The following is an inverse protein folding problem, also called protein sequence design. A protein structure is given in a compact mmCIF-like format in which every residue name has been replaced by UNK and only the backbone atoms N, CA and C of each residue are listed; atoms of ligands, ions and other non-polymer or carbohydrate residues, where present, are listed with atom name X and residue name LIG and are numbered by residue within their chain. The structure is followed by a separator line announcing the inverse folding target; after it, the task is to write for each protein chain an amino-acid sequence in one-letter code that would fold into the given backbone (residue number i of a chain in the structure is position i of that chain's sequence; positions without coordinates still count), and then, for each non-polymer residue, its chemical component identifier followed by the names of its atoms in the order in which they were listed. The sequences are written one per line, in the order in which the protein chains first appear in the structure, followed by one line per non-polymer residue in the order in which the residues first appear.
data_IF_510302978194
#
_entry.id   IF_510302978194
#
_cell.length_a   1.000
_cell.length_b   1.000
_cell.length_c   1.000
_cell.angle_alpha   90.00
_cell.angle_beta   90.00
_cell.angle_gamma   90.00
#
_symmetry.space_group_name_H-M   'P 1'
#
loop_
_entity.id
_entity.type
_entity.pdbx_description
1 polymer ?
#
# COMPACT_ATOMS: atom_id res chain seq x y z
N UNK A 1 0.91 -6.07 -13.45
CA UNK A 1 0.53 -7.15 -14.41
C UNK A 1 -0.58 -8.09 -13.45
N UNK A 2 -0.43 -8.14 -11.76
CA UNK A 2 -1.43 -8.80 -11.24
C UNK A 2 -3.01 -8.12 -11.32
N UNK A 3 -3.13 -6.99 -11.17
CA UNK A 3 -4.23 -6.30 -11.18
C UNK A 3 -5.62 -6.94 -12.49
N UNK A 4 -4.96 -7.37 -13.42
CA UNK A 4 -5.73 -7.82 -14.94
C UNK A 4 -6.35 -9.27 -14.53
N UNK A 5 -5.71 -10.17 -13.80
CA UNK A 5 -5.92 -11.80 -13.52
C UNK A 5 -7.19 -11.56 -12.93
N UNK A 6 -8.30 -12.87 -12.79
CA UNK A 6 -9.48 -12.72 -12.11
C UNK A 6 -8.98 -12.65 -10.76
N UNK A 7 -8.94 -11.64 -10.00
CA UNK A 7 -8.16 -10.77 -9.03
C UNK A 7 -8.07 -11.63 -7.62
N UNK A 8 -9.41 -12.29 -7.23
CA UNK A 8 -9.96 -12.80 -6.29
C UNK A 8 -8.88 -14.35 -6.21
N UNK A 9 -9.14 -15.34 -7.51
CA UNK A 9 -8.83 -16.57 -7.26
C UNK A 9 -7.37 -16.14 -7.83
N UNK A 10 -6.13 -15.07 -8.06
CA UNK A 10 -5.34 -15.04 -8.09
C UNK A 10 -4.50 -14.50 -6.80
N UNK A 11 -5.41 -13.83 -5.74
CA UNK A 11 -5.16 -13.36 -4.15
C UNK A 11 -5.07 -15.06 -3.52
N UNK A 12 -6.50 -15.66 -3.76
CA UNK A 12 -5.79 -16.86 -3.39
C UNK A 12 -4.66 -17.26 -3.28
N UNK A 13 -4.41 -17.59 -4.85
CA UNK A 13 -3.64 -19.11 -5.11
C UNK A 13 -2.16 -18.34 -4.76
N UNK A 14 -1.97 -16.79 -4.83
CA UNK A 14 -0.61 -16.09 -4.71
C UNK A 14 -0.53 -15.77 -2.77
N UNK A 15 -1.49 -15.51 -2.17
CA UNK A 15 -1.57 -15.60 -0.85
C UNK A 15 -0.95 -16.99 -0.48
N UNK A 16 -1.54 -17.88 -1.19
CA UNK A 16 -1.07 -19.15 -0.25
C UNK A 16 0.48 -19.61 -0.54
N UNK A 17 1.11 -19.65 -2.01
CA UNK A 17 2.48 -18.85 -2.50
C UNK A 17 3.41 -18.66 -1.72
N UNK A 18 3.13 -17.42 -1.60
CA UNK A 18 3.62 -16.24 -0.32
C UNK A 18 3.93 -16.81 0.87
N UNK A 19 2.83 -17.73 1.52
CA UNK A 19 2.58 -17.89 3.08
C UNK A 19 3.20 -19.44 3.36
N UNK A 20 3.81 -20.42 2.71
CA UNK A 20 4.11 -21.79 2.62
C UNK A 20 5.13 -22.03 1.93
N UNK A 21 5.59 -21.19 1.00
CA UNK A 21 6.48 -21.85 0.37
C UNK A 21 7.87 -21.58 1.15
N UNK A 22 8.74 -20.76 1.35
CA UNK A 22 9.77 -20.06 1.77
C UNK A 22 10.35 -20.19 3.38
N UNK A 23 9.15 -20.00 3.64
CA UNK A 23 9.08 -19.93 5.48
C UNK A 23 9.22 -21.28 5.85
N UNK A 24 8.84 -22.48 4.84
CA UNK A 24 9.47 -24.10 5.31
C UNK A 24 9.83 -24.62 5.28
N UNK A 25 11.12 -23.92 4.36
CA UNK A 25 12.63 -24.26 4.34
C UNK A 25 13.19 -24.15 5.08
N UNK A 26 13.04 -22.82 5.48
CA UNK A 26 14.25 -22.37 6.80
C UNK A 26 13.85 -22.87 7.86
N UNK A 27 12.40 -23.57 8.22
CA UNK A 27 11.77 -24.23 9.24
C UNK A 27 12.21 -25.49 9.37
N UNK A 28 12.74 -26.37 8.08
CA UNK A 28 12.78 -27.82 8.06
C UNK A 28 14.44 -27.96 8.18
N UNK A 29 15.53 -27.15 7.69
CA UNK A 29 16.59 -27.33 7.69
C UNK A 29 17.97 -25.83 7.82
N UNK A 30 18.77 -25.59 8.26
CA UNK A 30 19.11 -24.41 8.51
C UNK A 30 21.30 -24.42 8.07
N UNK A 31 21.32 -25.94 7.02
CA UNK A 31 22.08 -26.10 5.82
C UNK A 31 22.45 -24.44 5.05
N UNK A 32 24.01 -24.55 4.83
CA UNK A 32 24.11 -23.81 3.76
C UNK A 32 23.08 -23.00 2.83
N UNK A 33 22.95 -24.48 2.07
CA UNK A 33 22.65 -24.93 0.46
C UNK A 33 20.85 -24.36 1.18
N UNK A 34 20.38 -24.49 2.36
CA UNK A 34 18.98 -24.07 1.76
C UNK A 34 18.73 -22.83 2.55
N UNK A 35 19.84 -22.04 2.90
CA UNK A 35 20.05 -20.43 3.36
C UNK A 35 19.78 -20.00 1.79
N UNK A 36 20.73 -19.94 0.77
CA UNK A 36 20.29 -19.77 -0.62
C UNK A 36 19.15 -19.75 -1.65
N UNK A 37 19.05 -21.53 -0.89
CA UNK A 37 17.35 -21.38 -1.90
C UNK A 37 16.46 -21.00 -1.17
N UNK A 38 16.57 -20.51 0.14
CA UNK A 38 15.40 -19.66 1.07
C UNK A 38 15.78 -18.22 0.64
N UNK A 39 16.66 -17.60 -0.06
CA UNK A 39 16.97 -16.36 -0.64
C UNK A 39 16.53 -15.89 -2.41
N UNK A 40 16.67 -16.69 -2.99
CA UNK A 40 16.26 -17.31 -4.11
C UNK A 40 14.75 -17.15 -3.73
N UNK A 41 13.85 -18.13 -3.73
CA UNK A 41 12.98 -18.06 -2.94
C UNK A 41 12.03 -17.00 -2.60
N UNK A 42 12.50 -16.73 -1.82
CA UNK A 42 12.24 -14.97 -1.21
C UNK A 42 11.97 -14.07 -1.85
N UNK A 43 13.28 -14.32 -2.94
CA UNK A 43 13.33 -12.82 -3.91
C UNK A 43 12.63 -13.31 -4.84
N UNK A 44 12.38 -14.55 -5.54
CA UNK A 44 11.21 -14.48 -6.57
C UNK A 44 9.70 -14.51 -5.92
N UNK A 45 9.17 -14.57 -5.03
CA UNK A 45 8.08 -14.79 -4.46
C UNK A 45 7.80 -13.18 -4.05
N UNK A 46 8.55 -12.24 -3.58
CA UNK A 46 8.32 -10.82 -3.17
C UNK A 46 8.20 -10.09 -4.12
N UNK A 47 9.26 -10.36 -5.59
CA UNK A 47 8.68 -9.61 -6.74
C UNK A 47 7.20 -10.13 -7.96
N UNK A 48 6.56 -11.17 -7.15
CA UNK A 48 5.19 -11.14 -7.98
C UNK A 48 4.40 -11.07 -6.86
N UNK A 49 4.51 -11.61 -5.68
CA UNK A 49 3.67 -11.26 -4.40
C UNK A 49 2.92 -9.93 -3.60
N UNK A 50 4.36 -9.69 -3.24
CA UNK A 50 3.97 -8.09 -2.38
C UNK A 50 3.45 -7.33 -2.74
N UNK A 51 4.06 -6.69 -3.72
CA UNK A 51 2.80 -5.59 -4.66
C UNK A 51 1.70 -6.34 -4.81
N UNK A 52 1.37 -7.45 -5.68
CA UNK A 52 -0.20 -7.91 -5.84
C UNK A 52 -0.98 -8.42 -5.07
N UNK A 53 -0.71 -8.90 -3.66
CA UNK A 53 -1.35 -9.26 -2.80
C UNK A 53 -2.10 -7.70 -1.83
N UNK A 54 -1.02 -6.51 -1.48
CA UNK A 54 -1.52 -5.39 -1.67
C UNK A 54 -2.57 -4.51 -2.49
N UNK A 55 -2.39 -4.20 -3.77
CA UNK A 55 -3.29 -4.21 -4.88
C UNK A 55 -4.36 -4.71 -5.13
N UNK A 56 -4.18 -6.11 -4.75
CA UNK A 56 -5.57 -6.59 -4.81
C UNK A 56 -6.97 -6.71 -3.42
N UNK A 57 -6.07 -6.21 -2.04
CA UNK A 57 -6.74 -6.45 -1.11
C UNK A 57 -7.17 -4.85 -1.08
N UNK A 58 -6.47 -3.68 -1.68
CA UNK A 58 -7.14 -2.45 -1.87
C UNK A 58 -8.35 -2.38 -2.85
N UNK A 59 -8.00 -3.06 -3.97
CA UNK A 59 -8.93 -3.08 -4.91
C UNK A 59 -10.08 -4.32 -4.84
N UNK A 60 -10.27 -5.13 -3.94
CA UNK A 60 -11.04 -5.60 -2.84
C UNK A 60 -12.28 -4.76 -1.94
N UNK A 61 -11.52 -4.20 -0.90
CA UNK A 61 -11.71 -3.45 -0.54
C UNK A 61 -12.68 -1.70 -1.18
N UNK A 62 -12.25 -1.53 -1.88
CA UNK A 62 -13.10 -0.53 -2.98
C UNK A 62 -14.07 -0.95 -3.47
N UNK A 63 -13.97 -1.98 -4.11
CA UNK A 63 -14.98 -2.57 -4.46
C UNK A 63 -16.56 -3.22 -3.70
N UNK A 64 -16.32 -3.16 -3.02
CA UNK A 64 -16.99 -3.80 -1.48
C UNK A 64 -17.82 -3.19 -0.60
N UNK A 65 -16.59 -1.82 -0.61
CA UNK A 65 -17.23 -0.51 0.68
C UNK A 65 -18.15 0.18 -0.53
N UNK A 66 -18.56 0.88 0.38
CA UNK A 66 -19.31 2.39 -0.04
C UNK A 66 -18.59 3.66 -0.13
N UNK A 67 -18.30 4.59 -1.17
CA UNK A 67 -17.53 5.72 -1.50
C UNK A 67 -17.55 6.79 0.32
N UNK A 68 -18.62 6.40 0.35
CA UNK A 68 -18.42 7.45 2.15
C UNK A 68 -17.24 7.03 3.48
N UNK A 69 -17.25 5.46 2.85
CA UNK A 69 -16.74 4.85 4.08
C UNK A 69 -15.46 4.21 3.95
N UNK A 70 -15.11 4.43 2.38
CA UNK A 70 -13.52 3.96 1.91
C UNK A 70 -12.34 4.19 2.29
N UNK A 71 -12.58 5.66 3.12
CA UNK A 71 -11.19 6.28 3.74
C UNK A 71 -11.09 5.46 4.96
N UNK A 72 -12.41 5.50 5.67
CA UNK A 72 -11.79 4.52 6.98
C UNK A 72 -11.63 2.55 6.95
N UNK A 73 -12.17 2.42 6.02
CA UNK A 73 -11.77 1.16 5.26
C UNK A 73 -10.47 0.77 5.04
N UNK A 74 -10.08 1.32 4.10
CA UNK A 74 -8.99 1.61 3.74
C UNK A 74 -7.59 1.82 4.84
N UNK A 75 -7.92 2.94 5.75
CA UNK A 75 -7.64 3.07 6.89
C UNK A 75 -7.50 1.92 7.95
N UNK A 76 -8.37 1.03 8.20
CA UNK A 76 -8.63 -0.16 9.52
C UNK A 76 -7.77 -1.22 8.02
N UNK A 77 -7.59 -1.67 7.39
CA UNK A 77 -6.58 -2.20 6.67
C UNK A 77 -5.76 -2.03 6.83
N UNK A 78 -4.68 -0.71 6.50
CA UNK A 78 -3.49 0.07 6.68
C UNK A 78 -3.23 -0.70 8.19
N UNK A 79 -4.06 -0.41 9.02
CA UNK A 79 -4.09 -0.43 10.63
C UNK A 79 -3.54 -2.07 11.09
N UNK A 80 -4.38 -2.50 10.82
CA UNK A 80 -4.26 -4.34 10.46
C UNK A 80 -3.37 -4.58 10.26
N UNK A 81 -2.03 -4.05 9.00
CA UNK A 81 -0.79 -4.23 8.79
C UNK A 81 0.15 -3.60 9.58
N UNK A 82 -0.01 -2.14 10.39
CA UNK A 82 0.97 -1.36 11.10
C UNK A 82 0.67 -2.34 12.51
N UNK A 83 -0.35 -3.17 13.00
CA UNK A 83 -0.52 -3.53 14.26
C UNK A 83 0.05 -4.96 14.36
N UNK A 84 -0.11 -5.65 12.83
CA UNK A 84 1.21 -7.23 12.61
C UNK A 84 2.41 -6.81 12.60
N UNK A 85 2.75 -5.34 12.66
CA UNK A 85 4.21 -5.17 12.48
C UNK A 85 4.71 -4.72 13.64
N UNK A 86 4.30 -4.40 14.80
CA UNK A 86 4.28 -3.62 16.28
C UNK A 86 4.31 -5.14 16.98
N UNK A 87 3.15 -5.94 17.11
CA UNK A 87 2.93 -7.12 17.70
C UNK A 87 4.07 -8.55 16.99
N UNK A 88 4.20 -8.52 15.23
CA UNK A 88 5.98 -8.94 15.05
C UNK A 88 6.96 -8.49 15.87
N UNK A 89 7.34 -7.36 15.68
CA UNK A 89 8.40 -7.08 16.87
C UNK A 89 8.88 -7.45 17.69
N UNK A 90 7.64 -6.77 18.43
CA UNK A 90 7.32 -7.12 20.22
C UNK A 90 7.20 -8.48 20.72
N UNK A 91 6.52 -9.57 19.77
CA UNK A 91 7.27 -10.84 19.75
C UNK A 91 8.18 -11.58 19.29
N UNK A 92 8.95 -11.44 18.66
CA UNK A 92 10.56 -11.27 17.81
C UNK A 92 11.34 -11.02 19.30
N UNK A 93 10.85 -10.21 19.93
CA UNK A 93 11.74 -9.58 21.47
C UNK A 93 11.84 -10.75 22.34
N UNK A 94 10.82 -11.89 22.54
CA UNK A 94 10.67 -12.85 23.64
C UNK A 94 11.10 -14.07 22.99
N UNK A 95 11.33 -14.12 22.01
CA UNK A 95 10.91 -15.59 20.75
C UNK A 95 12.63 -15.52 20.16
N UNK A 96 12.94 -16.87 20.44
CA UNK A 96 14.45 -17.55 19.91
C UNK A 96 14.32 -17.07 18.48
N UNK A 97 15.42 -16.80 18.02
CA UNK A 97 15.73 -17.09 16.12
C UNK A 97 14.89 -18.41 15.69
N UNK A 98 15.18 -19.07 16.49
CA UNK A 98 14.61 -20.76 16.53
C UNK A 98 13.25 -20.87 15.95
N UNK A 99 12.48 -20.37 17.26
CA UNK A 99 10.91 -20.73 16.97
C UNK A 99 10.34 -19.59 16.37
N UNK A 100 10.57 -18.36 16.11
CA UNK A 100 10.51 -17.28 15.33
C UNK A 100 10.16 -17.77 13.93
N UNK A 101 10.94 -18.72 13.47
CA UNK A 101 10.60 -19.22 11.80
C UNK A 101 9.37 -20.19 12.22
N UNK A 102 9.52 -21.00 13.47
CA UNK A 102 8.11 -21.74 13.70
C UNK A 102 6.74 -21.42 13.24
N UNK A 103 6.86 -20.32 14.26
CA UNK A 103 5.71 -20.01 14.79
C UNK A 103 5.14 -19.04 13.43
N UNK A 104 5.89 -17.96 12.91
CA UNK A 104 5.58 -17.23 11.74
C UNK A 104 5.00 -18.32 10.57
N UNK A 105 5.71 -19.39 10.57
CA UNK A 105 5.08 -20.70 9.70
C UNK A 105 4.09 -21.10 9.76
N UNK A 106 3.85 -21.59 11.10
CA UNK A 106 2.11 -22.07 11.44
C UNK A 106 1.25 -20.81 11.50
N UNK A 107 1.43 -19.57 12.18
CA UNK A 107 0.50 -18.54 11.99
C UNK A 107 0.42 -17.92 10.37
N UNK A 108 0.84 -18.33 9.50
CA UNK A 108 1.12 -17.89 8.06
C UNK A 108 0.12 -19.45 7.26
N UNK A 109 0.60 -20.38 7.65
CA UNK A 109 -0.09 -21.87 7.53
C UNK A 109 -1.97 -21.22 7.56
N UNK A 110 -1.72 -21.19 8.84
CA UNK A 110 -3.13 -20.85 9.42
C UNK A 110 -4.16 -19.64 9.04
N UNK A 111 -3.36 -18.83 8.52
CA UNK A 111 -3.99 -17.53 7.20
C UNK A 111 -4.48 -17.73 6.38
N UNK A 112 -3.62 -19.05 5.36
CA UNK A 112 -4.07 -19.12 4.25
C UNK A 112 -5.18 -20.44 4.44
N UNK A 113 -5.30 -21.06 5.35
CA UNK A 113 -6.51 -21.95 5.16
C UNK A 113 -7.77 -21.03 5.72
N UNK A 114 -7.27 -19.72 6.49
CA UNK A 114 -8.47 -19.26 7.11
C UNK A 114 -9.08 -18.13 5.45
N UNK A 115 -8.28 -17.51 4.98
CA UNK A 115 -8.41 -17.29 3.73
C UNK A 115 -8.87 -17.80 2.53
N UNK A 116 -8.56 -19.30 2.22
CA UNK A 116 -9.68 -20.15 1.37
C UNK A 116 -10.65 -20.37 2.03
N UNK A 117 -10.88 -20.89 3.41
CA UNK A 117 -12.46 -20.78 3.90
C UNK A 117 -12.91 -20.03 4.05
N UNK A 118 -12.75 -18.74 4.45
CA UNK A 118 -13.81 -17.81 4.66
C UNK A 118 -13.85 -16.59 3.57
N UNK A 119 -12.78 -16.75 2.87
CA UNK A 119 -12.73 -15.57 0.81
C UNK A 119 -13.84 -16.04 0.35
N UNK A 120 -14.92 -15.63 0.43
CA UNK A 120 -15.92 -16.01 -0.26
C UNK A 120 -15.64 -15.59 -1.84
N UNK A 121 -16.12 -16.81 -2.82
CA UNK A 121 -15.69 -16.47 -4.40
C UNK A 121 -17.26 -15.65 -4.81
N UNK A 122 -17.28 -14.27 -4.65
CA UNK A 122 -18.41 -13.30 -5.30
C UNK A 122 -17.99 -14.07 -6.84
N UNK A 123 -18.70 -14.78 -7.34
CA UNK A 123 -19.04 -14.55 -8.15
C UNK A 123 -19.98 -13.72 -8.95
N UNK A 124 -20.08 -13.00 -9.87
CA UNK A 124 -21.22 -12.67 -10.74
C UNK A 124 -22.33 -13.48 -10.65
N UNK A 125 -23.34 -13.77 -9.70
CA UNK A 125 -24.48 -13.84 -9.38
C UNK A 125 -25.60 -13.11 -10.28
N UNK A 126 -25.84 -13.82 -11.67
CA UNK A 126 -26.88 -13.39 -13.07
C UNK A 126 -26.05 -13.15 -14.19
N UNK A 127 -25.68 -14.25 -14.76
CA UNK A 127 -26.67 -14.26 -16.28
C UNK A 127 -25.43 -15.67 -16.58
N UNK A 128 -26.47 -17.02 -16.75
CA UNK A 128 -25.95 -18.03 -17.32
C UNK A 128 -24.23 -17.91 -18.23
N UNK A 129 -23.65 -19.28 -17.40
CA UNK A 129 -22.73 -19.92 -17.98
C UNK A 129 -21.92 -21.21 -17.05
N UNK A 130 -23.88 -21.68 -17.35
CA UNK A 130 -23.65 -23.42 -17.72
C UNK A 130 -23.12 -23.90 -18.58
N UNK A 131 -21.84 -24.31 -18.44
CA UNK A 131 -21.03 -24.92 -19.88
C UNK A 131 -19.70 -26.02 -18.80
N UNK A 132 -19.96 -26.87 -18.23
CA UNK A 132 -18.44 -27.52 -17.57
C UNK A 132 -17.70 -28.10 -19.20
N UNK A 133 -16.59 -27.71 -18.68
CA UNK A 133 -15.12 -27.76 -19.53
C UNK A 133 -14.74 -28.64 -19.58
N UNK A 134 -15.39 -29.91 -19.51
CA UNK A 134 -14.61 -31.44 -20.02
C UNK A 134 -15.72 -32.04 -20.97
N UNK A 135 -16.15 -32.44 -21.61
CA UNK A 135 -16.28 -33.81 -22.40
C UNK A 135 -15.33 -33.78 -23.60
N UNK A 136 -14.28 -34.85 -23.48
CA UNK A 136 -13.59 -35.53 -24.24
C UNK A 136 -14.86 -36.20 -25.45
N UNK A 137 -14.47 -36.15 -26.66
CA UNK A 137 -14.77 -37.08 -27.77
C UNK A 137 -15.96 -37.58 -27.64
N UNK A 138 -17.46 -37.17 -29.19
CA UNK A 138 -17.71 -38.22 -29.42
C UNK A 138 -17.92 -37.88 -30.90
N UNK A 139 -17.87 -38.07 -31.93
CA UNK A 139 -18.53 -38.11 -33.31
C UNK A 139 -19.53 -36.93 -33.34
N UNK A 140 -19.54 -36.23 -35.09
CA UNK A 140 -20.24 -36.62 -36.63
C UNK A 140 -21.29 -35.33 -36.40
N UNK A 141 -20.87 -35.03 -38.01
CA UNK A 141 -21.25 -34.38 -38.97
C UNK A 141 -21.96 -32.93 -39.21
N UNK A 142 -21.03 -32.22 -40.49
CA UNK A 142 -21.25 -31.29 -41.30
C UNK A 142 -22.24 -30.52 -41.09
N UNK A 143 -22.41 -29.02 -41.43
CA UNK A 143 -22.22 -28.22 -42.56
C UNK A 143 -21.27 -27.13 -42.47
N UNK A 144 -20.95 -26.23 -43.55
CA UNK A 144 -20.52 -25.25 -44.06
C UNK A 144 -21.36 -23.82 -43.86
N UNK A 145 -20.54 -22.66 -43.36
CA UNK A 145 -21.85 -21.68 -42.74
C UNK A 145 -21.68 -20.33 -42.00
N UNK A 146 -20.66 -19.82 -42.82
CA UNK A 146 -20.15 -18.14 -42.02
C UNK A 146 -20.99 -17.90 -41.04
N UNK A 147 -20.35 -17.60 -39.60
CA UNK A 147 -20.23 -17.04 -38.74
C UNK A 147 -18.91 -16.13 -37.73
N UNK A 148 -18.28 -15.57 -38.21
CA UNK A 148 -17.22 -14.74 -37.29
C UNK A 148 -17.52 -15.22 -35.91
N UNK A 149 -15.93 -16.37 -35.75
CA UNK A 149 -15.34 -16.75 -34.44
C UNK A 149 -15.03 -15.52 -33.48
N UNK A 150 -15.72 -15.28 -32.75
CA UNK A 150 -15.69 -14.65 -31.64
C UNK A 150 -14.93 -15.38 -30.24
N UNK A 151 -13.49 -15.78 -30.35
CA UNK A 151 -13.07 -16.45 -29.38
C UNK A 151 -12.93 -15.71 -28.05
N UNK A 152 -13.01 -16.03 -27.21
CA UNK A 152 -12.93 -15.84 -25.75
C UNK A 152 -12.22 -15.25 -25.65
N UNK A 153 -12.64 -13.86 -24.81
CA UNK A 153 -11.67 -12.10 -24.92
C UNK A 153 -10.87 -13.21 -23.88
N UNK A 154 -9.47 -13.65 -24.09
CA UNK A 154 -8.00 -13.07 -22.98
C UNK A 154 -8.15 -12.07 -22.78
N UNK A 155 -8.92 -11.72 -21.37
CA UNK A 155 -8.53 -9.95 -20.65
C UNK A 155 -7.19 -9.81 -21.51
N UNK A 156 -7.24 -8.72 -22.30
CA UNK A 156 -5.92 -8.15 -22.74
C UNK A 156 -5.53 -7.40 -21.49
N UNK A 157 -3.93 -7.86 -20.97
CA UNK A 157 -2.96 -7.14 -19.88
C UNK A 157 -3.54 -5.37 -20.37
N UNK A 158 -3.84 -4.18 -19.58
CA UNK A 158 -3.98 -3.23 -19.34
C UNK A 158 -2.59 -2.62 -20.21
N UNK A 159 -3.20 -1.88 -21.47
CA UNK A 159 -1.84 -1.18 -22.38
C UNK A 159 -1.38 -0.12 -21.55
N UNK A 160 -0.12 0.35 -21.92
CA UNK A 160 0.13 1.23 -20.44
C UNK A 160 -0.94 2.66 -21.64
N UNK A 161 -0.90 2.13 -22.43
CA UNK A 161 -2.36 3.76 -23.17
C UNK A 161 -3.31 3.57 -22.52
N UNK A 162 -3.99 3.16 -21.87
CA UNK A 162 -4.91 2.47 -20.79
C UNK A 162 -4.88 3.25 -19.55
N UNK A 163 -3.47 3.24 -18.94
CA UNK A 163 -3.10 3.99 -17.67
C UNK A 163 -2.79 5.48 -18.04
N UNK A 164 -2.45 5.54 -19.25
CA UNK A 164 -1.69 7.42 -19.68
C UNK A 164 -3.76 7.90 -20.20
N UNK A 165 -4.23 6.67 -20.24
CA UNK A 165 -5.54 7.72 -20.70
C UNK A 165 -6.14 7.69 -19.13
N UNK A 166 -6.05 6.74 -18.18
CA UNK A 166 -7.25 7.55 -17.28
C UNK A 166 -5.90 8.37 -16.49
N UNK A 167 -4.90 8.75 -16.20
CA UNK A 167 -4.13 10.13 -16.06
C UNK A 167 -4.45 11.35 -17.13
N UNK A 168 -4.76 11.13 -18.05
CA UNK A 168 -5.09 12.26 -18.56
C UNK A 168 -6.60 12.83 -18.87
N UNK A 169 -7.22 11.73 -18.41
CA UNK A 169 -8.71 12.07 -18.31
C UNK A 169 -9.23 12.30 -17.27
N UNK A 170 -8.57 12.30 -16.26
CA UNK A 170 -9.32 12.66 -14.98
C UNK A 170 -8.52 13.69 -13.83
N UNK A 171 -8.52 15.14 -14.25
CA UNK A 171 -7.75 15.71 -13.61
C UNK A 171 -7.17 15.44 -11.91
N UNK A 172 -8.23 14.67 -11.29
CA UNK A 172 -8.04 14.53 -9.81
C UNK A 172 -7.27 13.35 -9.36
N UNK A 173 -7.79 12.34 -10.35
CA UNK A 173 -6.75 10.98 -10.40
C UNK A 173 -5.55 11.74 -10.44
N UNK A 174 -4.95 12.42 -12.43
CA UNK A 174 -3.73 12.95 -11.90
C UNK A 174 -2.97 13.54 -10.72
N UNK A 175 -3.56 14.37 -10.09
CA UNK A 175 -3.31 15.01 -9.06
C UNK A 175 -2.56 14.05 -7.96
N UNK A 176 -3.69 13.28 -7.74
CA UNK A 176 -3.65 12.21 -6.50
C UNK A 176 -1.97 11.20 -7.45
N UNK A 177 -2.11 11.18 -8.33
CA UNK A 177 -0.99 10.31 -8.72
C UNK A 177 0.37 11.05 -8.61
N UNK A 178 0.31 12.39 -8.90
CA UNK A 178 1.29 13.81 -8.24
C UNK A 178 1.78 13.42 -6.93
N UNK A 179 0.53 13.38 -6.00
CA UNK A 179 0.63 13.90 -4.61
C UNK A 179 1.54 12.42 -3.94
N UNK A 180 1.07 11.32 -4.79
CA UNK A 180 1.22 9.61 -4.81
C UNK A 180 2.85 9.51 -4.70
N UNK A 181 3.49 10.16 -5.84
CA UNK A 181 4.93 10.17 -6.29
C UNK A 181 5.67 10.95 -4.95
N UNK A 182 5.01 12.49 -5.39
CA UNK A 182 6.15 13.31 -4.22
C UNK A 182 6.24 12.15 -2.70
N UNK A 183 4.96 12.31 -2.63
CA UNK A 183 4.95 11.48 -0.66
C UNK A 183 5.35 10.49 -0.48
N UNK A 184 5.86 9.37 -1.71
CA UNK A 184 6.56 8.22 -1.13
C UNK A 184 7.82 8.75 -1.73
N UNK A 185 8.36 9.40 -2.11
CA UNK A 185 9.30 10.01 -2.52
C UNK A 185 10.42 10.22 -1.30
N UNK A 186 9.67 11.33 -0.82
CA UNK A 186 9.81 11.98 0.54
C UNK A 186 9.88 10.91 1.57
N UNK A 187 8.61 9.88 1.84
CA UNK A 187 8.92 8.94 2.63
C UNK A 187 10.12 7.80 2.59
N UNK A 188 10.51 7.43 1.41
CA UNK A 188 11.76 6.32 1.01
C UNK A 188 12.78 7.39 1.17
N UNK A 189 12.68 8.71 1.21
CA UNK A 189 13.73 9.49 1.32
C UNK A 189 14.56 9.85 2.90
N UNK A 190 13.30 9.46 3.85
CA UNK A 190 13.24 9.99 5.48
C UNK A 190 13.74 8.71 5.87
N UNK A 191 13.20 7.24 5.15
CA UNK A 191 13.82 5.84 5.61
C UNK A 191 15.50 5.99 5.30
N UNK A 192 15.53 6.40 3.96
CA UNK A 192 17.30 6.32 3.32
C UNK A 192 17.93 7.62 4.49
N UNK A 193 17.64 8.21 4.99
CA UNK A 193 18.50 9.24 5.52
C UNK A 193 18.46 9.33 7.21
N UNK A 194 17.38 8.85 7.79
CA UNK A 194 17.14 8.97 9.24
C UNK A 194 18.25 8.34 10.15
N UNK A 195 18.61 7.04 9.41
CA UNK A 195 19.29 6.37 9.81
C UNK A 195 20.53 6.64 10.30
N UNK A 196 21.37 7.50 9.55
CA UNK A 196 22.64 7.79 9.35
C UNK A 196 22.44 9.23 9.93
N UNK A 197 21.61 9.71 9.60
CA UNK A 197 21.70 11.17 10.35
C UNK A 197 21.76 10.99 12.30
N UNK A 198 20.76 10.22 12.71
CA UNK A 198 20.45 10.38 14.00
C UNK A 198 21.84 9.37 14.56
N UNK A 199 22.47 8.74 14.08
CA UNK A 199 23.94 8.08 14.01
C UNK A 199 25.00 9.29 14.05
N UNK A 200 25.07 9.72 13.09
CA UNK A 200 25.98 11.40 13.00
C UNK A 200 25.92 12.14 14.28
N UNK A 201 24.59 12.28 14.54
CA UNK A 201 24.36 13.89 14.73
C UNK A 201 24.20 13.41 16.50
N UNK A 202 23.37 12.46 17.20
CA UNK A 202 23.34 11.82 18.87
C UNK A 202 23.81 10.57 18.92
N UNK A 203 24.44 10.26 17.72
CA UNK A 203 25.09 8.64 18.41
C UNK A 203 24.09 7.47 18.74
N UNK A 204 22.87 7.60 17.96
CA UNK A 204 21.77 6.59 18.35
C UNK A 204 22.09 5.24 18.38
N UNK A 205 22.03 4.43 19.24
CA UNK A 205 22.19 2.66 19.13
C UNK A 205 21.21 1.79 18.57
N UNK A 206 21.08 0.51 18.45
CA UNK A 206 20.62 -0.01 17.97
C UNK A 206 18.89 -0.68 18.80
N UNK A 207 18.82 0.11 20.28
CA UNK A 207 17.94 0.14 20.87
C UNK A 207 16.99 1.12 20.51
N UNK A 208 17.68 2.71 20.51
CA UNK A 208 17.27 3.80 20.24
C UNK A 208 16.59 3.73 18.99
N UNK A 209 16.82 3.21 17.80
CA UNK A 209 16.09 3.11 16.39
C UNK A 209 14.98 1.67 16.56
N UNK A 210 15.23 0.87 17.86
CA UNK A 210 13.76 -0.02 17.97
C UNK A 210 12.82 0.36 18.58
N UNK A 211 12.83 1.07 19.71
CA UNK A 211 12.27 2.24 20.38
C UNK A 211 11.50 3.66 19.71
N UNK A 212 11.93 3.89 18.72
CA UNK A 212 11.73 4.78 18.14
C UNK A 212 10.54 4.33 16.83
N UNK A 213 11.00 3.19 16.13
CA UNK A 213 9.97 2.68 15.44
C UNK A 213 9.30 1.47 15.95
N UNK A 214 9.41 1.67 17.51
CA UNK A 214 8.22 1.11 18.44
C UNK A 214 6.65 1.85 18.47
N UNK A 215 7.87 3.27 18.58
CA UNK A 215 7.07 4.26 19.22
C UNK A 215 6.16 4.88 17.71
N UNK A 216 6.59 4.48 16.65
CA UNK A 216 6.05 4.82 15.35
C UNK A 216 4.99 4.30 15.32
N UNK A 217 5.53 2.54 15.05
CA UNK A 217 4.31 1.80 15.12
C UNK A 217 3.02 2.09 15.91
N UNK A 218 3.21 2.03 16.88
CA UNK A 218 1.69 2.44 17.63
C UNK A 218 1.48 3.15 17.95
N UNK A 219 1.99 4.85 17.77
CA UNK A 219 1.42 6.17 16.93
C UNK A 219 0.27 5.72 15.35
N UNK A 220 1.17 5.14 14.54
CA UNK A 220 0.31 4.50 13.47
C UNK A 220 -0.69 3.42 13.49
N UNK A 221 -0.50 2.35 14.43
CA UNK A 221 -1.52 1.92 14.53
C UNK A 221 -2.76 2.72 15.76
N UNK A 222 -2.67 3.48 16.26
CA UNK A 222 -3.73 4.25 16.72
C UNK A 222 -4.37 5.03 16.28
N UNK A 223 -3.18 5.71 15.02
CA UNK A 223 -4.10 6.29 14.07
C UNK A 223 -5.22 5.70 12.94
N UNK A 224 -4.61 4.55 12.37
CA UNK A 224 -5.14 3.36 11.58
C UNK A 224 -6.52 3.26 12.10
N UNK A 225 -6.50 2.46 13.63
CA UNK A 225 -7.83 1.74 14.38
C UNK A 225 -8.30 2.76 15.01
N UNK A 226 -8.47 3.51 15.21
CA UNK A 226 -9.00 4.69 15.95
C UNK A 226 -9.33 6.00 15.52
N UNK A 227 -8.21 6.60 14.96
CA UNK A 227 -8.67 8.26 14.94
C UNK A 227 -9.22 8.31 13.50
N UNK A 228 -8.87 7.29 12.43
CA UNK A 228 -9.20 6.92 11.30
C UNK A 228 -10.48 6.75 10.67
N UNK A 229 -11.19 6.11 11.54
CA UNK A 229 -12.34 5.34 11.33
C UNK A 229 -13.23 6.44 12.11
N UNK A 230 -12.74 7.22 13.11
CA UNK A 230 -13.38 8.77 13.73
C UNK A 230 -13.94 9.86 13.11
N UNK A 231 -12.14 9.93 12.14
CA UNK A 231 -12.22 11.51 11.85
C UNK A 231 -12.55 11.28 10.24
N UNK A 232 -13.08 9.81 9.34
CA UNK A 232 -12.91 10.26 8.05
C UNK A 232 -14.51 10.50 7.88
N UNK A 233 -15.49 9.70 8.72
CA UNK A 233 -17.12 9.79 8.29
C UNK A 233 -17.48 11.49 8.62
N UNK A 234 -16.46 12.36 9.12
CA UNK A 234 -16.92 13.81 9.44
C UNK A 234 -15.93 14.54 9.01
N UNK A 235 -15.04 14.25 8.85
CA UNK A 235 -13.76 15.72 7.64
C UNK A 235 -13.47 14.75 5.98
N UNK A 236 -13.26 15.60 5.17
CA UNK A 236 -13.31 15.42 3.76
C UNK A 236 -11.89 14.82 3.97
N UNK A 237 -11.83 14.01 2.82
CA UNK A 237 -10.87 13.31 2.68
C UNK A 237 -9.67 14.22 1.96
N UNK A 238 -9.87 14.90 1.17
CA UNK A 238 -9.02 15.79 0.81
C UNK A 238 -8.67 16.74 2.05
N UNK A 239 -9.15 17.49 2.89
CA UNK A 239 -8.49 17.97 4.18
C UNK A 239 -7.85 16.99 4.47
N UNK A 240 -8.08 16.15 4.74
CA UNK A 240 -7.19 14.92 5.87
C UNK A 240 -6.02 14.23 5.70
N UNK A 241 -6.51 14.57 3.94
CA UNK A 241 -4.75 14.38 3.06
C UNK A 241 -4.07 15.47 3.28
N UNK A 242 -4.64 16.77 3.48
CA UNK A 242 -3.71 17.88 3.54
C UNK A 242 -2.80 18.20 4.91
N UNK A 243 -4.19 17.66 6.00
CA UNK A 243 -3.69 17.63 6.87
C UNK A 243 -2.45 16.58 7.47
N UNK A 244 -2.46 15.56 6.90
CA UNK A 244 -1.18 14.62 6.93
C UNK A 244 -0.12 15.13 6.56
N UNK A 245 0.01 15.37 5.39
CA UNK A 245 0.96 16.30 4.74
C UNK A 245 1.30 17.53 5.53
N UNK A 246 1.03 18.09 5.77
CA UNK A 246 0.98 19.23 6.42
C UNK A 246 1.88 18.77 7.82
N UNK A 247 1.76 17.72 8.57
CA UNK A 247 2.37 17.04 9.67
C UNK A 247 3.36 16.54 9.13
N UNK A 248 3.12 15.96 8.15
CA UNK A 248 4.92 15.50 7.44
C UNK A 248 6.21 16.32 7.05
N UNK A 249 5.51 17.92 6.84
CA UNK A 249 6.60 18.93 6.31
C UNK A 249 6.79 19.29 8.10
N UNK A 250 5.92 19.30 9.21
CA UNK A 250 6.28 19.90 10.74
C UNK A 250 7.40 18.93 11.11
N UNK A 251 7.13 17.52 10.87
CA UNK A 251 8.05 16.55 11.37
C UNK A 251 9.58 16.49 10.67
N UNK A 252 9.31 16.37 9.33
CA UNK A 252 11.02 16.86 8.26
C UNK A 252 11.38 17.91 8.66
N UNK A 253 10.54 19.48 8.87
CA UNK A 253 11.61 20.41 9.36
C UNK A 253 11.98 20.53 10.81
N UNK A 254 11.01 19.63 12.04
CA UNK A 254 11.80 19.49 13.36
C UNK A 254 12.79 18.60 12.97
N UNK A 255 12.70 17.40 12.48
CA UNK A 255 13.70 16.37 12.53
C UNK A 255 15.23 17.20 11.71
N UNK A 256 15.09 18.19 10.95
CA UNK A 256 16.09 18.97 9.98
C UNK A 256 16.86 19.13 11.16
N UNK A 257 16.28 20.35 12.31
CA UNK A 257 17.10 21.13 13.10
C UNK A 257 16.85 20.57 14.55
N UNK A 258 16.80 18.92 14.89
CA UNK A 258 17.08 18.41 15.71
C UNK A 258 18.22 18.81 16.63
N UNK A 259 17.88 19.35 17.83
CA UNK A 259 19.01 19.97 18.91
C UNK A 259 19.94 18.99 19.88
N UNK A 260 18.53 17.93 19.71
CA UNK A 260 18.43 16.77 21.17
C UNK A 260 17.61 15.99 21.04
N UNK A 261 18.61 14.95 21.21
CA UNK A 261 17.77 13.40 20.85
C UNK A 261 16.77 13.29 21.42
N UNK A 262 15.76 13.72 22.36
CA UNK A 262 14.52 13.86 22.56
C UNK A 262 13.51 13.92 21.36
N UNK A 263 14.26 15.00 20.39
CA UNK A 263 12.71 15.79 19.46
C UNK A 263 12.77 14.59 18.25
N UNK A 264 13.12 13.77 17.83
CA UNK A 264 13.17 12.97 17.69
C UNK A 264 12.12 11.52 17.78
N UNK A 265 11.85 11.53 19.28
CA UNK A 265 10.71 10.58 19.84
C UNK A 265 9.25 12.03 20.32
N UNK A 266 9.64 13.15 20.29
CA UNK A 266 8.54 14.47 20.42
C UNK A 266 7.84 14.48 18.62
N UNK A 267 8.68 14.15 18.05
CA UNK A 267 7.88 14.55 16.65
C UNK A 267 7.15 12.82 16.09
N UNK A 268 7.17 12.09 16.88
CA UNK A 268 6.68 10.86 16.83
C UNK A 268 5.03 11.41 16.77
N UNK A 269 4.54 12.42 17.51
CA UNK A 269 3.38 12.78 17.38
C UNK A 269 2.70 13.15 16.02
N UNK A 270 3.56 13.84 15.00
CA UNK A 270 3.64 14.12 14.20
C UNK A 270 2.63 12.65 13.10
N UNK A 271 3.34 11.64 13.60
CA UNK A 271 3.07 10.24 12.52
C UNK A 271 1.62 9.74 12.78
N UNK A 272 0.94 10.53 13.50
CA UNK A 272 -0.56 10.20 13.72
C UNK A 272 -1.12 10.84 12.59
N UNK A 273 -0.86 11.76 12.39
CA UNK A 273 -1.18 12.65 11.34
C UNK A 273 -0.73 12.06 9.64
N UNK A 274 0.65 12.09 9.53
CA UNK A 274 1.14 11.11 8.45
C UNK A 274 0.89 9.98 7.92
N UNK A 275 0.15 8.89 8.78
CA UNK A 275 -0.25 7.63 9.02
C UNK A 275 -1.55 7.54 7.99
N UNK A 276 -2.12 8.96 7.96
CA UNK A 276 -3.36 9.10 7.28
C UNK A 276 -3.07 9.46 5.91
N UNK A 277 -2.19 9.80 5.17
CA UNK A 277 -1.82 10.34 4.25
C UNK A 277 -2.06 8.91 2.74
N UNK A 278 -1.23 7.83 3.02
CA UNK A 278 -2.10 6.84 2.11
C UNK A 278 -3.71 5.85 2.07
N UNK A 279 -4.18 6.16 3.01
CA UNK A 279 -5.10 5.67 2.90
C UNK A 279 -6.40 6.80 2.06
N UNK A 280 -6.33 7.93 2.73
CA UNK A 280 -7.09 9.10 2.13
C UNK A 280 -6.68 9.42 0.27
N UNK A 281 -5.61 9.22 0.16
CA UNK A 281 -5.08 9.35 -1.27
C UNK A 281 -5.37 7.97 -2.39
N UNK A 282 -5.54 6.82 -1.42
CA UNK A 282 -5.79 5.52 -2.03
C UNK A 282 -7.43 5.61 -2.49
N UNK A 283 -8.40 6.26 -1.50
CA UNK A 283 -9.93 6.66 -1.48
C UNK A 283 -10.38 7.41 -2.38
N UNK A 284 -9.64 8.63 -2.66
CA UNK A 284 -9.68 9.38 -3.53
C UNK A 284 -9.52 8.81 -5.04
N UNK A 285 -8.13 8.43 -5.24
CA UNK A 285 -7.79 7.49 -6.45
C UNK A 285 -8.97 6.90 -6.64
N UNK A 286 -10.17 5.75 -5.65
CA UNK A 286 -10.42 5.15 -5.96
C UNK A 286 -11.90 5.57 -6.54
N UNK A 287 -12.52 6.88 -6.11
CA UNK A 287 -13.56 7.69 -6.13
C UNK A 287 -13.68 8.41 -8.12
N UNK A 288 -12.79 8.29 -8.45
CA UNK A 288 -12.30 8.71 -9.89
C UNK A 288 -12.51 7.67 -10.91
N UNK A 289 -12.89 6.47 -10.53
CA UNK A 289 -12.85 5.17 -11.40
C UNK A 289 -14.10 4.25 -11.04
N UNK A 290 -14.17 3.69 -12.24
CA UNK A 290 -15.39 2.76 -11.98
C UNK A 290 -15.30 1.71 -11.29
N UNK A 291 -16.24 0.42 -10.78
CA UNK A 291 -16.16 -0.46 -9.89
C UNK A 291 -14.98 -1.64 -11.15
N UNK A 292 -15.40 -1.66 -12.28
CA UNK A 292 -14.39 -2.78 -13.27
C UNK A 292 -13.18 -1.84 -12.96
N UNK A 293 -12.73 -0.62 -13.11
CA UNK A 293 -11.54 -0.36 -12.81
C UNK A 293 -10.45 0.04 -11.66
N UNK A 294 -10.72 -0.89 -10.62
CA UNK A 294 -10.43 -0.38 -9.66
C UNK A 294 -9.37 -0.95 -9.35
N UNK A 295 -8.62 -2.31 -9.54
CA UNK A 295 -7.75 -3.09 -10.12
C UNK A 295 -6.78 -2.29 -10.23
N UNK A 296 -7.31 -1.51 -11.91
CA UNK A 296 -5.99 -1.12 -12.68
C UNK A 296 -5.83 0.40 -11.68
N UNK A 297 -6.53 1.09 -11.14
CA UNK A 297 -6.52 2.46 -10.84
C UNK A 297 -5.29 2.27 -9.20
N UNK A 298 -5.53 1.11 -8.53
CA UNK A 298 -4.69 0.66 -6.87
C UNK A 298 -3.69 0.09 -7.76
N UNK A 299 -3.79 -0.33 -8.72
CA UNK A 299 -2.05 -0.97 -9.55
C UNK A 299 -1.58 0.76 -10.28
N UNK A 300 -2.10 1.59 -10.81
CA UNK A 300 -1.42 2.38 -11.41
C UNK A 300 -0.77 3.26 -9.86
N UNK A 301 -1.67 3.77 -8.77
CA UNK A 301 -0.85 4.11 -7.80
C UNK A 301 -0.13 3.64 -7.30
N UNK A 302 0.13 2.35 -7.03
CA UNK A 302 1.25 1.54 -6.57
C UNK A 302 2.17 1.11 -7.13
N UNK A 303 2.11 1.16 -8.65
CA UNK A 303 3.11 1.41 -9.59
C UNK A 303 3.75 3.07 -9.90
N UNK A 304 3.42 3.35 -9.05
CA UNK A 304 4.70 5.43 -8.88
C UNK A 304 4.46 5.28 -7.59
N UNK A 305 4.31 4.47 -6.71
CA UNK A 305 4.57 4.84 -5.44
C UNK A 305 6.20 3.76 -5.39
N UNK A 306 6.02 2.63 -6.05
CA UNK A 306 7.51 1.66 -6.12
C UNK A 306 8.30 2.43 -6.86
N UNK A 307 8.10 3.07 -8.08
CA UNK A 307 8.89 4.09 -8.69
C UNK A 307 9.65 5.02 -8.09
N UNK A 308 8.67 5.91 -7.20
CA UNK A 308 9.05 7.08 -6.14
C UNK A 308 10.58 6.43 -5.34
N UNK A 309 9.71 5.16 -4.71
CA UNK A 309 10.57 4.53 -3.80
C UNK A 309 12.22 4.01 -4.15
N UNK A 310 12.26 3.72 -5.84
CA UNK A 310 13.71 3.52 -5.96
C UNK A 310 14.25 4.66 -6.29
N UNK A 311 13.57 5.74 -6.79
CA UNK A 311 14.25 6.80 -7.49
C UNK A 311 14.89 7.86 -5.66
N UNK A 312 14.08 7.59 -4.72
CA UNK A 312 14.26 8.24 -3.73
C UNK A 312 15.66 8.02 -2.65
N UNK A 313 16.22 6.83 -2.15
CA UNK A 313 17.38 6.36 -2.11
C UNK A 313 18.49 7.02 -3.19
N UNK A 314 18.20 6.85 -4.27
CA UNK A 314 19.41 7.31 -5.41
C UNK A 314 19.32 8.70 -5.08
N UNK A 315 18.24 9.81 -4.43
CA UNK A 315 18.79 11.41 -4.40
C UNK A 315 19.21 11.14 -3.02
N UNK A 316 18.63 11.08 -2.14
CA UNK A 316 18.89 11.67 -0.50
C UNK A 316 19.92 10.19 0.02
N UNK A 317 20.49 9.76 -0.39
CA UNK A 317 21.36 9.18 0.09
C UNK A 317 22.72 9.17 0.17
N UNK A 318 22.62 9.48 -1.16
CA UNK A 318 24.51 10.30 -1.70
C UNK A 318 24.54 11.94 -0.89
N UNK A 319 23.35 12.64 -1.04
CA UNK A 319 22.91 14.30 -0.44
C UNK A 319 22.99 13.60 1.06
N UNK A 320 22.69 12.55 2.17
CA UNK A 320 22.87 12.98 3.32
C UNK A 320 24.60 12.75 3.39
N UNK A 321 24.94 11.65 3.23
CA UNK A 321 26.26 11.36 2.78
C UNK A 321 27.17 12.46 2.34
N UNK A 322 27.10 13.24 1.56
CA UNK A 322 27.76 14.67 1.56
C UNK A 322 27.66 15.83 2.47
N UNK A 323 26.49 15.81 2.88
CA UNK A 323 26.39 16.81 4.19
C UNK A 323 26.66 16.29 5.74
N UNK A 324 26.93 15.15 6.19
CA UNK A 324 27.67 14.19 7.02
C UNK A 324 28.87 14.41 6.90
N UNK A 325 29.41 14.18 5.67
CA UNK A 325 30.52 14.63 5.42
C UNK A 325 31.46 15.49 6.10
N UNK A 326 33.27 15.37 5.66
CA UNK A 326 33.62 17.17 5.93
C UNK A 326 33.66 18.28 4.87
N UNK A 327 33.77 17.39 3.71
CA UNK A 327 33.31 18.08 2.58
C UNK A 327 32.16 19.10 2.07
N UNK A 328 31.44 18.86 3.23
CA UNK A 328 30.17 19.48 3.42
C UNK A 328 29.93 21.03 2.60
N UNK A 329 29.62 21.43 1.71
CA UNK A 329 29.55 23.24 1.20
C UNK A 329 29.28 23.86 2.72
N UNK A 330 28.34 23.59 3.47
CA UNK A 330 28.17 24.58 4.76
C UNK A 330 27.85 23.46 6.11
N UNK A 331 27.79 24.18 6.65
CA UNK A 331 27.93 22.96 8.13
C UNK A 331 26.29 22.91 8.41
N UNK A 332 25.51 22.17 8.07
CA UNK A 332 23.90 21.82 8.40
C UNK A 332 23.90 20.03 8.20
N UNK A 333 23.96 19.09 9.23
CA UNK A 333 24.01 17.68 9.20
C UNK A 333 22.28 17.23 8.58
N UNK A 334 21.41 18.22 9.09
CA UNK A 334 19.82 17.86 8.72
C UNK A 334 19.51 18.32 7.09
N UNK A 335 20.21 18.77 6.31
CA UNK A 335 19.58 19.60 5.02
C UNK A 335 18.84 18.69 4.00
N UNK A 336 19.39 17.24 3.97
CA UNK A 336 18.80 16.50 3.41
C UNK A 336 17.41 16.09 4.07
N UNK A 337 17.39 16.07 4.97
CA UNK A 337 16.11 16.00 5.96
C UNK A 337 15.21 17.31 5.48
N UNK A 338 15.81 18.36 5.35
CA UNK A 338 15.14 19.53 5.10
C UNK A 338 14.73 19.66 3.95
N UNK A 339 15.45 19.28 2.76
CA UNK A 339 15.34 18.58 1.25
C UNK A 339 14.07 18.01 1.25
N UNK A 340 13.75 16.58 1.73
CA UNK A 340 12.49 15.90 2.16
C UNK A 340 11.43 16.62 2.56
N UNK A 341 11.83 17.51 3.28
CA UNK A 341 10.20 18.26 3.73
C UNK A 341 9.97 19.36 2.44
N UNK A 342 10.88 20.05 1.77
CA UNK A 342 10.55 20.34 0.58
C UNK A 342 9.59 19.48 -0.68
N UNK A 343 10.12 18.53 -0.60
CA UNK A 343 9.65 17.59 -1.51
C UNK A 343 7.98 17.14 -1.08
N UNK A 344 7.96 16.67 0.68
CA UNK A 344 6.41 17.09 0.79
C UNK A 344 5.63 18.00 0.60
N UNK A 345 6.36 19.51 0.91
CA UNK A 345 5.59 20.59 0.21
C UNK A 345 4.91 20.90 -0.80
N UNK A 346 5.78 20.14 -1.95
CA UNK A 346 4.94 20.04 -2.88
C UNK A 346 4.12 19.17 -3.16
N UNK A 347 4.11 18.01 -2.47
CA UNK A 347 2.44 17.20 -2.40
C UNK A 347 1.68 17.94 -1.62
N UNK A 348 1.92 18.63 -0.60
CA UNK A 348 0.99 19.33 0.13
C UNK A 348 0.09 20.31 -1.18
N UNK A 349 0.98 21.06 -1.37
CA UNK A 349 0.10 21.80 -2.49
C UNK A 349 -0.32 21.65 -3.45
N UNK A 350 0.02 20.43 -4.33
CA UNK A 350 -0.40 19.37 -4.95
C UNK A 350 -1.80 18.52 -4.36
N UNK A 351 -1.86 18.38 -3.07
CA UNK A 351 -3.27 17.73 -2.74
C UNK A 351 -4.44 19.26 -2.19
N UNK A 352 -3.69 20.33 -2.07
CA UNK A 352 -4.96 21.74 -1.69
C UNK A 352 -5.45 21.89 -3.23
N UNK A 353 -4.36 21.99 -4.07
CA UNK A 353 -5.19 21.45 -5.60
C UNK A 353 -6.13 20.76 -6.10
N UNK A 354 -6.62 19.80 -5.53
CA UNK A 354 -7.42 18.72 -5.24
C UNK A 354 -9.03 19.01 -5.19
N UNK A 355 -9.56 19.80 -6.18
CA UNK A 355 -10.99 20.12 -5.65
C UNK A 355 -11.54 18.76 -5.48
N UNK A 356 -12.69 18.31 -3.95
CA UNK A 356 -12.91 17.77 -3.57
C UNK A 356 -14.39 17.66 -4.97
N UNK A 357 -15.43 16.37 -4.80
CA UNK A 357 -16.33 16.31 -5.75
C UNK A 357 -17.48 17.79 -4.73
N UNK A 358 -18.68 17.74 -5.51
CA UNK A 358 -19.45 18.52 -5.26
C UNK A 358 -20.22 17.48 -3.94
N UNK A 359 -20.53 17.88 -2.89
CA UNK A 359 -21.58 17.39 -2.13
C UNK A 359 -22.49 16.86 -2.85
N UNK A 360 -22.83 15.21 -2.42
CA UNK A 360 -23.77 14.61 -3.32
C UNK A 360 -25.20 15.11 -2.09
N UNK A 361 -25.84 16.07 -3.65
CA UNK A 361 -27.12 16.42 -2.44
C UNK A 361 -27.78 15.08 -2.44
N UNK A 362 -28.39 15.28 -1.01
CA UNK A 362 -29.45 13.96 -0.44
C UNK A 362 -30.51 13.95 -1.66
N UNK A 363 -30.65 12.56 -2.56
CA UNK A 363 -31.44 12.95 -3.23
C UNK A 363 -32.69 12.08 -2.10
N UNK A 364 -33.67 12.97 -1.62
CA UNK A 364 -34.55 11.85 -0.56
C UNK A 364 -35.64 11.56 -2.38
N UNK A 365 -35.08 9.92 -1.98
CA UNK A 365 -36.35 9.17 -2.24
C UNK A 365 -37.64 9.46 -2.00
N UNK A 366 -38.23 10.34 -2.68
CA UNK A 366 -39.83 10.14 -2.32
C UNK A 366 -40.98 9.63 -2.69
N UNK A 367 -40.43 8.39 -2.06
CA UNK A 367 -41.88 7.61 -1.60
C UNK A 367 -43.18 7.87 -2.31
N UNK A 368 -43.50 7.94 -3.45
CA UNK A 368 -45.08 8.36 -3.36
C UNK A 368 -45.56 7.99 -4.69
N UNK A 369 -45.29 6.41 -4.57
CA UNK A 369 -46.07 6.35 -5.86
C UNK A 369 -46.18 4.74 -5.80
N UNK A 370 -47.49 4.24 -4.92
CA UNK A 370 -47.79 2.79 -4.72
C UNK A 370 -48.71 2.79 -3.63
N UNK A 371 -49.85 4.09 -3.71
CA UNK A 371 -51.11 3.54 -3.46
C UNK A 371 -52.35 4.01 -3.57
N UNK A 372 -52.61 3.44 -4.88
CA UNK A 372 -54.16 4.35 -5.36
C UNK A 372 -54.28 2.94 -6.77
#
# INVERSE_FOLDING_TARGET
MAATFNGRLFLKNTAYLTSTGFKVILAYSRTTNFFYAYYVLRTLTAMICEGSINCLALAYVADNVLERQRTSAFGILSGIATAAFVCGTLAARFLSTALTFQVAALVSMLAAVYMRIFLEESLPNGENLTQPILKSGQDDHCQDGDLSRKAPVLKKIPSIQDIIGLLKSRVTFSQAAVVAFFNSLAEGGMQASIMYYLKARFHFSKNHYADLMLLLGIAGMASQLVFMPLLAPHVAEEKLLAIGLLGGIADALLYSVAWSNWVPYATTIFAVFIVCVPPCLRSIASKQVGPTEQGKAQGCISGIISFANIISPLIFSPLTALFLSEDAPFHFPGFSILCIGFVTMIAFFQSVLMRGPPPVSSHKISCNSLVA
#
